data_IF_331398450049
#
_entry.id   IF_331398450049
#
_cell.length_a   1.000
_cell.length_b   1.000
_cell.length_c   1.000
_cell.angle_alpha   90.00
_cell.angle_beta   90.00
_cell.angle_gamma   90.00
#
_symmetry.space_group_name_H-M   'P 1'
#
loop_
_entity.id
_entity.type
_entity.pdbx_description
1 polymer ?
#
# COMPACT_ATOMS: atom_id res chain seq x y z
N UNK A 1 -20.01 -8.99 36.87
CA UNK A 1 -18.74 -9.33 37.75
C UNK A 1 -17.13 -9.20 36.98
N UNK A 2 -17.18 -7.80 37.06
CA UNK A 2 -16.67 -6.69 36.41
C UNK A 2 -14.82 -7.45 36.74
N UNK A 3 -14.01 -8.19 35.37
CA UNK A 3 -12.85 -8.52 35.28
C UNK A 3 -11.87 -7.10 35.01
N UNK A 4 -11.31 -7.21 36.40
CA UNK A 4 -9.96 -6.34 36.40
C UNK A 4 -9.04 -6.42 35.40
N UNK A 5 -9.34 -6.19 34.44
CA UNK A 5 -7.84 -6.19 33.44
C UNK A 5 -6.71 -5.61 34.32
N UNK A 6 -5.62 -6.30 35.46
CA UNK A 6 -4.19 -5.15 35.27
C UNK A 6 -3.88 -4.98 33.92
N UNK A 7 -3.53 -3.65 34.13
CA UNK A 7 -2.85 -2.64 33.26
C UNK A 7 -1.06 -2.63 33.45
N UNK A 8 -0.86 -3.88 32.69
CA UNK A 8 0.34 -4.26 31.83
C UNK A 8 0.83 -3.05 31.68
N UNK A 9 1.90 -1.86 32.40
CA UNK A 9 2.31 -0.92 32.08
C UNK A 9 3.24 -1.37 30.75
N UNK A 10 2.78 -1.03 29.15
CA UNK A 10 3.46 -0.90 28.08
C UNK A 10 4.16 -0.34 28.23
N UNK A 11 5.39 -0.49 27.88
CA UNK A 11 6.79 0.58 27.77
C UNK A 11 6.62 0.86 26.13
N UNK A 12 5.52 1.54 25.73
CA UNK A 12 5.49 2.11 24.73
C UNK A 12 6.16 3.37 24.95
N UNK A 13 6.59 3.80 24.16
CA UNK A 13 6.92 6.18 24.30
C UNK A 13 5.70 6.43 23.81
N UNK A 14 5.83 7.19 25.02
CA UNK A 14 4.19 8.15 25.04
C UNK A 14 4.06 8.78 24.00
N UNK A 15 5.30 8.99 22.73
CA UNK A 15 5.38 10.19 21.38
C UNK A 15 4.13 9.11 20.32
N UNK A 16 4.01 8.24 20.18
CA UNK A 16 3.33 7.47 19.71
C UNK A 16 1.69 6.85 19.67
N UNK A 17 1.70 7.14 20.66
CA UNK A 17 0.64 6.77 21.26
C UNK A 17 -0.88 8.18 21.20
N UNK A 18 -1.92 8.21 20.16
CA UNK A 18 -2.88 9.31 20.31
C UNK A 18 -3.79 9.30 21.58
N UNK A 19 -2.70 10.09 22.75
CA UNK A 19 -3.00 10.38 23.89
C UNK A 19 -4.56 10.99 23.94
N UNK A 20 -5.03 12.12 22.86
CA UNK A 20 -5.96 12.68 23.38
C UNK A 20 -7.21 12.24 22.37
N UNK A 21 -7.08 11.08 21.62
CA UNK A 21 -8.36 10.49 20.47
C UNK A 21 -8.24 11.50 19.77
N UNK A 22 -7.36 12.23 19.10
CA UNK A 22 -7.67 12.75 17.77
C UNK A 22 -8.04 12.25 16.77
N UNK A 23 -7.57 11.16 16.20
CA UNK A 23 -7.69 10.18 15.04
C UNK A 23 -9.33 10.17 15.06
N UNK A 24 -9.68 9.48 16.12
CA UNK A 24 -11.65 9.05 16.31
C UNK A 24 -12.31 10.44 16.49
N UNK A 25 -11.86 11.60 16.62
CA UNK A 25 -12.41 13.13 16.69
C UNK A 25 -12.39 13.72 15.37
N UNK A 26 -11.49 13.69 14.78
CA UNK A 26 -11.68 13.90 13.12
C UNK A 26 -11.57 12.71 12.32
N UNK A 27 -12.87 13.54 11.03
CA UNK A 27 -13.22 12.66 9.97
C UNK A 27 -11.86 12.72 9.03
N UNK A 28 -12.39 11.67 7.48
CA UNK A 28 -11.48 12.05 7.00
C UNK A 28 -11.18 13.63 6.20
N UNK A 29 -10.05 14.06 6.15
CA UNK A 29 -9.84 14.65 5.69
C UNK A 29 -9.59 15.11 4.53
N UNK A 30 -9.05 13.87 3.72
CA UNK A 30 -9.29 13.90 2.25
C UNK A 30 -10.74 13.73 1.56
N UNK A 31 -10.76 14.36 0.44
CA UNK A 31 -12.17 14.26 -0.06
C UNK A 31 -11.79 14.17 -1.52
N UNK A 32 -12.34 13.44 -2.35
CA UNK A 32 -12.79 13.27 -4.11
C UNK A 32 -13.56 14.40 -4.66
N UNK A 33 -13.66 14.79 -5.74
CA UNK A 33 -14.26 15.15 -6.06
C UNK A 33 -15.37 14.29 -7.03
N UNK A 34 -16.24 14.39 -7.78
CA UNK A 34 -17.02 13.48 -8.78
C UNK A 34 -16.37 12.74 -9.85
N UNK A 35 -15.76 13.64 -10.24
CA UNK A 35 -14.56 13.66 -11.66
C UNK A 35 -13.48 12.91 -11.32
N UNK A 36 -12.80 12.92 -9.73
CA UNK A 36 -11.82 12.09 -9.82
C UNK A 36 -12.57 10.26 -9.12
N UNK A 37 -13.19 10.69 -8.70
CA UNK A 37 -14.22 9.27 -8.11
C UNK A 37 -14.48 8.66 -9.72
N UNK A 38 -14.76 8.95 -10.76
CA UNK A 38 -15.22 8.73 -12.10
C UNK A 38 -14.10 8.56 -13.01
N UNK A 39 -13.04 9.08 -12.62
CA UNK A 39 -11.69 8.58 -13.15
C UNK A 39 -11.16 7.07 -12.35
N UNK A 40 -10.86 7.28 -11.18
CA UNK A 40 -10.87 6.10 -10.18
C UNK A 40 -11.46 4.91 -10.92
N UNK A 41 -12.93 4.96 -11.17
CA UNK A 41 -13.80 3.76 -11.70
C UNK A 41 -13.27 3.41 -12.72
N UNK A 42 -12.89 4.36 -13.89
CA UNK A 42 -12.64 3.95 -15.67
C UNK A 42 -11.40 3.18 -15.40
N UNK A 43 -10.48 3.49 -14.48
CA UNK A 43 -9.21 3.00 -14.35
C UNK A 43 -9.52 1.68 -14.21
N UNK A 44 -10.13 1.12 -13.13
CA UNK A 44 -11.07 0.01 -11.84
C UNK A 44 -10.87 -0.89 -13.49
N UNK A 45 -12.34 -0.40 -14.08
CA UNK A 45 -12.93 -0.85 -15.18
C UNK A 45 -11.97 -1.24 -16.63
N UNK A 46 -10.80 -0.58 -16.86
CA UNK A 46 -9.67 -0.96 -17.75
C UNK A 46 -9.26 -1.90 -17.58
N UNK A 47 -8.97 -2.02 -16.10
CA UNK A 47 -8.07 -3.39 -15.42
C UNK A 47 -8.92 -4.54 -14.99
N UNK A 48 -10.36 -4.46 -15.43
CA UNK A 48 -11.25 -5.54 -14.80
C UNK A 48 -11.38 -5.99 -13.40
N UNK A 49 -11.19 -4.37 -12.80
CA UNK A 49 -11.23 -4.50 -11.26
C UNK A 49 -12.87 -4.01 -10.70
N UNK A 50 -13.48 -4.11 -11.57
CA UNK A 50 -14.88 -2.89 -11.49
C UNK A 50 -15.47 -3.19 -9.76
N UNK A 51 -15.35 -4.43 -10.17
CA UNK A 51 -16.08 -5.30 -8.70
C UNK A 51 -15.66 -5.27 -7.65
N UNK A 52 -14.74 -4.03 -6.85
CA UNK A 52 -14.22 -4.13 -5.94
C UNK A 52 -13.38 -5.21 -4.80
N UNK A 53 -13.29 -6.45 -6.04
CA UNK A 53 -12.25 -7.32 -5.04
C UNK A 53 -10.77 -7.37 -5.94
N UNK A 54 -10.16 -6.48 -5.39
CA UNK A 54 -8.92 -5.96 -5.54
C UNK A 54 -7.64 -5.84 -4.12
N UNK A 55 -6.77 -6.20 -4.19
CA UNK A 55 -6.24 -5.90 -3.39
C UNK A 55 -4.78 -4.79 -3.65
N UNK A 56 -4.59 -3.80 -3.10
CA UNK A 56 -3.35 -3.53 -3.14
C UNK A 56 -1.76 -3.58 -2.41
N UNK A 57 -0.98 -4.04 -3.06
CA UNK A 57 0.06 -4.52 -2.55
C UNK A 57 1.33 -3.24 -2.77
N UNK A 58 1.25 -2.71 -1.46
CA UNK A 58 2.71 -1.87 -1.80
C UNK A 58 3.87 -2.59 -0.93
N UNK A 59 4.69 -2.76 -1.75
CA UNK A 59 6.14 -3.64 -1.05
C UNK A 59 7.49 -2.06 -0.82
N UNK A 60 8.10 -2.36 0.17
CA UNK A 60 8.89 -0.49 0.24
C UNK A 60 10.01 -1.44 -0.03
N UNK A 61 10.91 -0.54 -1.03
CA UNK A 61 12.46 -0.79 -1.08
C UNK A 61 12.80 1.02 -1.64
N UNK A 62 14.39 1.06 -1.33
CA UNK A 62 15.42 2.14 -1.05
C UNK A 62 14.99 2.32 -2.78
N UNK A 63 14.71 2.41 -3.64
CA UNK A 63 14.59 2.63 -5.03
C UNK A 63 14.43 4.18 -5.39
N UNK A 64 12.69 4.49 -4.30
CA UNK A 64 12.30 5.45 -4.40
C UNK A 64 13.21 6.70 -3.89
N UNK A 65 14.01 6.16 -2.78
CA UNK A 65 14.40 7.02 -1.65
C UNK A 65 15.92 7.67 -2.44
N UNK A 66 16.79 6.56 -2.97
CA UNK A 66 17.72 6.60 -3.78
C UNK A 66 17.30 7.49 -5.23
N UNK A 67 16.55 7.27 -5.65
CA UNK A 67 16.41 8.42 -6.89
C UNK A 67 15.74 9.81 -6.37
N UNK A 68 15.33 9.84 -5.82
CA UNK A 68 14.84 11.49 -5.22
C UNK A 68 15.89 11.92 -4.37
N UNK A 69 16.56 11.33 -3.74
CA UNK A 69 17.57 11.90 -2.47
C UNK A 69 18.96 11.47 -2.54
N UNK A 70 19.60 11.56 -3.90
CA UNK A 70 20.56 11.17 -4.09
C UNK A 70 21.97 12.03 -3.31
N UNK A 71 21.13 12.82 -2.74
CA UNK A 71 22.36 13.84 -1.75
C UNK A 71 22.62 13.36 -0.27
N UNK A 72 21.48 12.24 0.10
CA UNK A 72 21.91 11.71 1.47
C UNK A 72 21.21 9.79 1.62
N UNK A 73 22.17 9.21 2.45
CA UNK A 73 22.33 8.18 2.60
C UNK A 73 20.82 7.73 3.79
N UNK A 74 19.87 6.44 3.28
CA UNK A 74 18.80 5.95 4.31
C UNK A 74 19.14 5.14 4.40
N UNK A 75 20.90 4.61 4.76
CA UNK A 75 20.99 3.00 4.71
C UNK A 75 20.49 2.40 6.47
N UNK A 76 20.19 3.24 7.30
CA UNK A 76 19.54 3.01 8.29
C UNK A 76 18.12 2.41 8.61
N UNK A 77 17.52 3.09 7.33
CA UNK A 77 16.12 2.21 7.04
C UNK A 77 15.98 1.06 6.03
N UNK A 78 17.30 0.49 5.65
CA UNK A 78 17.24 -0.50 4.53
C UNK A 78 16.64 -1.65 5.37
N UNK A 79 16.97 -1.95 6.92
CA UNK A 79 16.21 -3.19 7.40
C UNK A 79 14.67 -2.95 7.15
N UNK A 80 14.10 -2.29 6.59
CA UNK A 80 12.46 -2.36 6.57
C UNK A 80 12.21 -2.89 4.71
N UNK A 81 12.85 -2.81 4.02
CA UNK A 81 13.00 -3.02 2.94
C UNK A 81 12.68 -4.59 2.88
N UNK A 82 12.39 -4.79 1.67
CA UNK A 82 11.75 -6.07 1.37
C UNK A 82 11.51 -6.34 -0.24
N UNK A 83 12.30 -7.76 -0.40
CA UNK A 83 12.11 -8.34 -2.04
C UNK A 83 10.70 -8.53 -2.52
N UNK A 84 10.29 -7.86 -3.61
CA UNK A 84 9.08 -7.83 -4.31
C UNK A 84 8.58 -9.25 -4.58
N UNK A 85 9.62 -10.22 -5.03
CA UNK A 85 9.14 -11.71 -5.05
C UNK A 85 8.80 -12.22 -3.93
N UNK A 86 9.13 -12.14 -2.95
CA UNK A 86 8.44 -12.74 -1.65
C UNK A 86 7.45 -12.89 -1.53
N UNK A 87 6.37 -11.58 -1.45
CA UNK A 87 5.12 -11.68 -2.09
C UNK A 87 4.57 -12.30 -3.30
N UNK A 88 5.57 -12.96 -4.21
CA UNK A 88 4.76 -13.44 -5.18
C UNK A 88 3.51 -14.71 -5.10
N UNK A 89 3.62 -15.59 -4.17
CA UNK A 89 3.11 -16.94 -3.82
C UNK A 89 1.55 -16.42 -2.86
N UNK A 90 2.02 -14.96 -2.25
CA UNK A 90 0.79 -14.80 -1.16
C UNK A 90 0.31 -13.88 -2.56
N UNK A 91 0.50 -13.17 -3.11
CA UNK A 91 -0.77 -12.82 -4.49
C UNK A 91 -1.06 -13.91 -5.63
N UNK A 92 -0.07 -14.91 -5.82
CA UNK A 92 -0.68 -16.14 -6.45
C UNK A 92 -2.13 -16.58 -5.65
N UNK A 93 -2.00 -17.05 -4.35
CA UNK A 93 -2.64 -17.68 -3.49
C UNK A 93 -4.08 -16.47 -2.85
N UNK A 94 -4.07 -15.10 -3.27
CA UNK A 94 -5.16 -14.02 -3.10
C UNK A 94 -5.69 -14.22 -4.89
N UNK A 95 -5.46 -14.35 -5.61
CA UNK A 95 -6.07 -14.53 -6.96
C UNK A 95 -6.93 -15.96 -7.20
N UNK A 96 -6.26 -17.30 -6.47
CA UNK A 96 -6.84 -18.27 -6.55
C UNK A 96 -8.15 -17.87 -5.35
N UNK A 97 -8.72 -16.70 -4.55
CA UNK A 97 -9.83 -16.39 -3.37
C UNK A 97 -10.71 -16.08 -4.42
N UNK A 98 -10.03 -15.39 -5.84
CA UNK A 98 -11.12 -14.64 -6.39
C UNK A 98 -10.56 -13.23 -6.71
N UNK A 99 -9.27 -12.69 -5.86
CA UNK A 99 -9.27 -11.08 -6.16
C UNK A 99 -8.20 -11.19 -7.21
N UNK A 100 -8.08 -9.81 -7.51
CA UNK A 100 -7.11 -9.18 -8.85
C UNK A 100 -6.06 -8.67 -7.29
N UNK A 101 -4.83 -8.67 -7.54
CA UNK A 101 -3.66 -8.12 -7.07
C UNK A 101 -3.16 -7.29 -7.95
N UNK A 102 -3.52 -5.74 -7.28
CA UNK A 102 -2.75 -4.58 -8.07
C UNK A 102 -1.37 -4.20 -6.80
N UNK A 103 -0.12 -4.47 -7.85
CA UNK A 103 1.66 -3.90 -7.03
C UNK A 103 1.55 -2.39 -7.33
N UNK A 104 1.40 -1.70 -6.72
CA UNK A 104 1.79 -0.20 -6.42
C UNK A 104 2.86 0.14 -6.11
N UNK A 105 3.29 1.19 -6.66
CA UNK A 105 4.13 2.03 -6.44
C UNK A 105 4.64 3.09 -7.47
N UNK A 106 5.45 4.15 -7.33
CA UNK A 106 5.48 4.97 -8.43
C UNK A 106 7.28 4.80 -8.77
N UNK A 107 8.38 4.52 -8.25
CA UNK A 107 9.86 4.30 -8.42
C UNK A 107 10.10 2.86 -7.95
N UNK A 108 10.59 1.88 -7.80
CA UNK A 108 10.91 0.39 -7.72
C UNK A 108 11.99 -0.46 -8.28
N UNK A 109 12.60 -0.89 -7.40
CA UNK A 109 13.71 -1.59 -7.75
C UNK A 109 13.31 -2.75 -8.27
N UNK A 110 12.19 -3.75 -8.31
CA UNK A 110 12.42 -4.58 -9.34
C UNK A 110 10.77 -5.29 -9.69
N UNK A 111 10.49 -5.65 -10.64
CA UNK A 111 9.01 -5.65 -10.90
C UNK A 111 8.12 -7.33 -10.41
N UNK A 112 6.62 -7.36 -10.68
CA UNK A 112 6.47 -8.48 -10.03
C UNK A 112 5.93 -9.14 -11.10
N UNK A 113 6.92 -10.23 -11.51
CA UNK A 113 7.03 -10.94 -12.51
C UNK A 113 5.62 -12.06 -12.27
N UNK A 114 4.65 -12.38 -13.20
CA UNK A 114 3.65 -13.70 -13.28
C UNK A 114 3.12 -13.32 -14.42
N UNK A 115 2.56 -14.74 -14.74
CA UNK A 115 2.13 -14.89 -15.58
C UNK A 115 0.30 -14.82 -15.46
N UNK A 116 0.20 -14.44 -14.15
CA UNK A 116 -1.31 -14.87 -13.90
C UNK A 116 -1.82 -13.09 -14.17
N UNK A 117 -3.08 -13.35 -15.43
CA UNK A 117 -3.24 -12.12 -15.51
C UNK A 117 -4.21 -10.83 -14.29
N UNK A 118 -4.57 -11.68 -13.25
CA UNK A 118 -5.18 -11.32 -12.46
C UNK A 118 -3.58 -10.58 -11.15
N UNK A 119 -2.62 -11.10 -11.48
CA UNK A 119 -1.53 -10.38 -10.85
C UNK A 119 -1.15 -9.12 -11.88
N UNK A 120 -1.45 -7.57 -11.37
CA UNK A 120 -1.22 -6.53 -12.48
C UNK A 120 0.04 -5.67 -11.08
N UNK A 121 1.46 -5.71 -12.43
CA UNK A 121 1.76 -4.99 -12.01
C UNK A 121 1.92 -3.33 -12.48
N UNK A 122 1.03 -2.54 -11.50
CA UNK A 122 0.79 -1.32 -11.72
C UNK A 122 1.97 -0.53 -12.04
N UNK A 123 2.83 -0.41 -10.93
CA UNK A 123 4.53 0.00 -11.16
C UNK A 123 5.30 0.24 -12.17
N UNK A 124 5.23 -1.16 -12.88
CA UNK A 124 6.24 -0.84 -14.01
C UNK A 124 5.71 -1.29 -15.46
N UNK A 125 4.05 -1.64 -15.22
CA UNK A 125 3.58 -1.94 -16.74
C UNK A 125 3.52 -0.66 -17.60
N UNK A 126 3.78 0.43 -16.56
CA UNK A 126 3.65 1.67 -17.38
C UNK A 126 1.81 2.59 -17.51
N UNK A 127 0.93 2.34 -16.33
CA UNK A 127 0.11 2.36 -16.14
C UNK A 127 0.06 3.56 -14.80
N UNK A 128 1.47 4.03 -14.33
CA UNK A 128 1.94 4.40 -13.36
C UNK A 128 0.84 6.32 -13.53
N UNK A 129 0.54 6.54 -12.73
CA UNK A 129 -0.15 7.89 -12.33
C UNK A 129 -0.27 8.76 -11.55
N UNK A 130 0.01 10.25 -10.79
CA UNK A 130 0.14 10.59 -9.60
C UNK A 130 -1.62 10.45 -8.83
N UNK A 131 -2.25 10.17 -9.99
CA UNK A 131 -3.79 10.53 -9.51
C UNK A 131 -3.94 9.30 -8.61
N UNK A 132 -3.56 8.06 -9.01
CA UNK A 132 -4.16 6.51 -8.45
C UNK A 132 -2.85 6.31 -7.35
N UNK A 133 -2.16 7.34 -7.85
CA UNK A 133 -1.06 6.87 -5.99
C UNK A 133 -1.17 7.41 -4.89
N UNK A 134 -2.56 8.26 -4.80
CA UNK A 134 -2.76 9.05 -3.88
C UNK A 134 -3.22 8.14 -2.36
#
# INVERSE_FOLDING_TARGET
MCLKVARKKLTCDPSHVDQLGLWSSYGTNLRFSQDEIEQGKKFLTSINCADHNYVCLIVRDSSYLKAIRKDKSFAHHDFRDAEIDSYRQAAERLTSLGYTVVRMGQIVGAPLVSENPKIIDYATNGMGSEFLDV
#
